data_IF_521094391746
#
_entry.id   IF_521094391746
#
_cell.length_a   1.000
_cell.length_b   1.000
_cell.length_c   1.000
_cell.angle_alpha   90.00
_cell.angle_beta   90.00
_cell.angle_gamma   90.00
#
_symmetry.space_group_name_H-M   'P 1'
#
loop_
_entity.id
_entity.type
_entity.pdbx_description
1 polymer ?
#
# COMPACT_ATOMS: atom_id res chain seq x y z
N UNK A 1 -8.20 21.35 -27.59
CA UNK A 1 -9.30 20.77 -27.40
C UNK A 1 -9.67 19.69 -27.01
N UNK A 2 -8.22 18.66 -27.50
CA UNK A 2 -8.54 16.96 -26.61
C UNK A 2 -7.90 16.75 -25.16
N UNK A 3 -7.83 17.84 -24.99
CA UNK A 3 -6.71 17.75 -23.26
C UNK A 3 -7.79 18.00 -22.43
N UNK A 4 -8.96 18.82 -22.49
CA UNK A 4 -10.20 18.83 -21.97
C UNK A 4 -11.21 17.79 -21.64
N UNK A 5 -11.28 16.69 -22.34
CA UNK A 5 -12.01 15.46 -22.35
C UNK A 5 -11.30 14.61 -21.87
N UNK A 6 -10.45 13.90 -21.88
CA UNK A 6 -9.20 13.07 -21.16
C UNK A 6 -9.36 13.30 -19.31
N UNK A 7 -9.39 14.76 -19.43
CA UNK A 7 -9.44 15.46 -17.76
C UNK A 7 -11.10 15.52 -17.13
N UNK A 8 -11.55 16.00 -17.92
CA UNK A 8 -13.21 15.63 -17.43
C UNK A 8 -14.26 14.56 -17.36
N UNK A 9 -13.54 13.47 -18.75
CA UNK A 9 -14.39 12.67 -19.14
C UNK A 9 -13.64 11.39 -18.72
N UNK A 10 -13.19 11.08 -19.77
CA UNK A 10 -12.14 9.51 -19.28
C UNK A 10 -11.48 9.63 -17.92
N UNK A 11 -10.66 10.61 -17.70
CA UNK A 11 -10.01 10.38 -16.32
C UNK A 11 -11.05 10.40 -15.19
N UNK A 12 -12.11 10.77 -14.52
CA UNK A 12 -12.88 10.52 -13.94
C UNK A 12 -13.97 9.19 -13.93
N UNK A 13 -14.25 8.84 -15.15
CA UNK A 13 -14.83 7.82 -15.23
C UNK A 13 -13.58 6.23 -15.34
N UNK A 14 -12.29 6.38 -15.93
CA UNK A 14 -11.76 5.11 -14.91
C UNK A 14 -10.95 5.60 -13.67
N UNK A 15 -11.29 6.53 -13.16
CA UNK A 15 -10.38 7.06 -11.71
C UNK A 15 -10.74 5.78 -11.08
N UNK A 16 -12.06 5.01 -10.49
CA UNK A 16 -11.94 3.98 -9.39
C UNK A 16 -11.07 2.46 -9.98
N UNK A 17 -10.99 2.69 -11.53
CA UNK A 17 -10.07 1.55 -11.54
C UNK A 17 -8.56 2.07 -11.70
N UNK A 18 -8.33 3.20 -11.52
CA UNK A 18 -6.87 3.77 -11.26
C UNK A 18 -6.42 3.76 -9.96
N UNK A 19 -7.73 3.95 -9.05
CA UNK A 19 -7.24 3.78 -7.65
C UNK A 19 -7.37 2.73 -7.35
N UNK A 20 -7.85 1.50 -7.26
CA UNK A 20 -8.01 -0.19 -7.39
C UNK A 20 -6.15 -0.53 -7.53
N UNK A 21 -6.15 0.08 -9.37
CA UNK A 21 -4.70 -0.26 -9.53
C UNK A 21 -3.55 0.37 -9.06
N UNK A 22 -3.77 1.70 -8.05
CA UNK A 22 -2.77 2.43 -7.43
C UNK A 22 -2.20 1.92 -5.88
N UNK A 23 -3.48 1.08 -5.58
CA UNK A 23 -3.77 0.59 -4.09
C UNK A 23 -3.15 -0.76 -4.16
N UNK A 24 -3.44 -1.79 -5.43
CA UNK A 24 -2.69 -2.87 -5.58
C UNK A 24 -1.09 -2.93 -5.63
N UNK A 25 -0.70 -1.47 -6.38
CA UNK A 25 0.43 -1.41 -6.92
C UNK A 25 1.28 -0.75 -5.43
N UNK A 26 0.49 -0.24 -4.82
CA UNK A 26 1.20 0.27 -3.78
C UNK A 26 1.14 -1.20 -2.73
N UNK A 27 0.43 -1.94 -2.08
CA UNK A 27 0.70 -3.03 -1.82
C UNK A 27 1.65 -3.85 -2.03
N UNK A 28 1.50 -4.35 -3.54
CA UNK A 28 2.77 -5.06 -4.35
C UNK A 28 4.09 -4.64 -3.65
N UNK A 29 4.21 -3.10 -3.52
CA UNK A 29 5.51 -2.30 -3.51
C UNK A 29 6.14 -2.92 -2.03
N UNK A 30 5.11 -2.64 -1.31
CA UNK A 30 5.33 -2.51 0.09
C UNK A 30 5.77 -4.01 0.63
N UNK A 31 5.14 -5.35 0.39
CA UNK A 31 5.67 -6.76 0.56
C UNK A 31 6.53 -7.17 -0.18
N UNK A 32 7.58 -6.48 -0.79
CA UNK A 32 8.51 -6.72 -1.50
C UNK A 32 10.04 -5.95 -0.25
N UNK A 33 10.04 -6.74 0.86
CA UNK A 33 11.06 -6.43 2.14
C UNK A 33 12.01 -7.37 1.26
N UNK A 34 12.04 -8.42 0.41
CA UNK A 34 13.71 -9.32 -0.10
C UNK A 34 13.97 -8.54 -0.91
N UNK A 35 13.60 -7.60 -2.00
CA UNK A 35 14.45 -7.47 -3.07
C UNK A 35 14.59 -5.85 -2.19
N UNK A 36 14.01 -5.01 -1.45
CA UNK A 36 14.50 -4.24 -0.48
C UNK A 36 15.97 -4.11 0.29
N UNK A 37 15.72 -5.27 0.97
CA UNK A 37 17.00 -6.20 1.65
C UNK A 37 18.24 -5.90 1.42
N UNK A 38 18.26 -6.83 -0.45
CA UNK A 38 19.38 -6.61 -1.11
C UNK A 38 19.97 -6.09 -1.62
N UNK A 39 18.99 -4.50 -1.79
CA UNK A 39 19.57 -3.58 -2.20
C UNK A 39 19.26 -2.53 -1.36
N UNK A 40 19.23 -2.73 -0.72
CA UNK A 40 19.45 -1.44 0.54
C UNK A 40 20.92 -1.20 0.72
N UNK A 41 20.80 0.22 0.68
CA UNK A 41 22.68 0.92 0.98
C UNK A 41 22.67 0.74 2.30
N UNK A 42 24.08 1.02 2.97
CA UNK A 42 23.80 1.82 4.45
C UNK A 42 23.79 3.00 4.58
N UNK A 43 23.13 3.18 5.29
CA UNK A 43 22.71 4.51 5.40
C UNK A 43 21.28 5.08 4.99
N UNK A 44 20.50 4.07 3.68
CA UNK A 44 19.46 4.00 3.29
C UNK A 44 18.49 2.92 3.57
N UNK A 45 17.64 2.56 4.81
CA UNK A 45 16.68 1.40 5.46
C UNK A 45 15.38 2.24 5.19
N UNK A 46 14.36 1.42 4.60
CA UNK A 46 13.40 1.20 3.98
C UNK A 46 12.37 0.70 5.70
N UNK A 47 11.20 0.88 5.69
CA UNK A 47 10.44 0.72 7.03
C UNK A 47 9.98 -1.05 6.96
N UNK A 48 10.31 -1.68 6.07
CA UNK A 48 10.26 -2.66 6.84
C UNK A 48 11.69 -3.10 6.61
N UNK A 49 12.68 -2.86 6.04
CA UNK A 49 14.04 -3.68 6.45
C UNK A 49 14.44 -3.34 7.43
N UNK A 50 14.16 -1.65 8.17
CA UNK A 50 13.97 -1.86 9.39
C UNK A 50 13.67 -2.46 10.33
N UNK A 51 12.38 -2.95 10.48
CA UNK A 51 11.30 -3.60 10.84
C UNK A 51 11.80 -5.44 11.30
N UNK A 52 12.34 -5.94 10.56
CA UNK A 52 13.24 -6.90 10.04
C UNK A 52 14.64 -6.92 10.42
N UNK A 53 15.19 -5.86 10.60
CA UNK A 53 16.43 -5.74 11.23
C UNK A 53 15.89 -5.53 13.02
N UNK A 54 15.48 -5.10 13.41
CA UNK A 54 15.12 -4.34 14.44
C UNK A 54 14.60 -6.18 15.59
N UNK A 55 13.77 -6.96 14.16
CA UNK A 55 13.41 -7.89 14.77
C UNK A 55 14.65 -9.24 15.46
N UNK A 56 15.80 -9.10 14.52
CA UNK A 56 16.91 -9.75 14.41
C UNK A 56 18.02 -9.65 15.83
N UNK A 57 17.46 -7.97 16.13
CA UNK A 57 18.46 -7.51 17.32
C UNK A 57 17.57 -8.00 18.60
N UNK A 58 16.29 -8.12 18.83
CA UNK A 58 15.91 -8.71 19.65
C UNK A 58 14.38 -8.03 19.47
N UNK A 59 13.14 -9.32 20.37
CA UNK A 59 11.84 -8.22 20.33
C UNK A 59 11.49 -7.63 21.23
N UNK A 60 11.24 -5.68 20.92
CA UNK A 60 10.97 -4.72 21.75
C UNK A 60 9.73 -4.51 21.67
N UNK A 61 8.92 -3.99 22.44
CA UNK A 61 7.32 -3.41 22.53
C UNK A 61 6.92 -2.25 21.58
N UNK A 62 8.44 -1.42 20.89
CA UNK A 62 8.67 -0.73 19.79
C UNK A 62 8.11 -1.56 18.01
N UNK A 63 8.66 -2.59 18.16
CA UNK A 63 8.36 -3.45 16.97
C UNK A 63 6.42 -3.98 17.10
N UNK A 64 6.41 -4.55 18.24
CA UNK A 64 5.18 -4.78 17.80
C UNK A 64 3.71 -4.01 18.07
N UNK A 65 4.08 -2.18 18.44
CA UNK A 65 3.57 -1.27 18.17
C UNK A 65 3.32 -1.04 16.42
N UNK A 66 4.45 -0.72 16.24
CA UNK A 66 4.40 -1.00 14.70
C UNK A 66 3.77 -1.85 13.87
N UNK A 67 3.86 -3.13 14.44
CA UNK A 67 3.42 -4.46 13.26
C UNK A 67 2.24 -3.82 13.34
N UNK A 68 1.16 -3.61 15.03
CA UNK A 68 -0.24 -3.27 14.99
C UNK A 68 -0.38 -2.15 14.03
N UNK A 69 -0.24 -1.20 14.34
CA UNK A 69 -0.29 -0.10 13.69
C UNK A 69 -0.45 -0.35 12.07
N UNK A 70 0.26 -1.33 11.27
CA UNK A 70 0.77 -1.89 10.47
C UNK A 70 -0.55 -2.82 10.10
N UNK A 71 -0.92 -3.38 10.42
CA UNK A 71 -2.22 -4.63 10.32
C UNK A 71 -3.58 -3.59 10.68
N UNK A 72 -3.39 -2.71 11.58
CA UNK A 72 -5.03 -1.89 11.14
C UNK A 72 -5.18 -0.95 10.42
N UNK A 73 -3.88 -0.33 9.73
CA UNK A 73 -4.15 0.52 8.47
C UNK A 73 -4.31 -0.26 7.17
N UNK A 74 -3.74 -1.35 7.18
CA UNK A 74 -3.85 -1.97 6.42
C UNK A 74 -5.31 -2.91 6.50
N UNK A 75 -6.00 -3.58 7.54
CA UNK A 75 -7.37 -3.85 7.52
C UNK A 75 -7.88 -2.19 7.48
N UNK A 76 -7.81 -1.34 7.44
CA UNK A 76 -8.63 0.05 7.59
C UNK A 76 -8.84 0.53 6.12
N UNK A 77 -7.88 0.25 5.21
CA UNK A 77 -7.72 0.17 3.64
C UNK A 77 -8.63 -0.93 3.15
N UNK A 78 -8.21 -1.87 3.31
CA UNK A 78 -9.26 -2.97 2.85
C UNK A 78 -10.81 -2.74 3.41
N UNK A 79 -10.98 -2.68 4.26
CA UNK A 79 -12.23 -2.13 4.68
C UNK A 79 -12.93 -1.01 3.93
N UNK A 80 -12.18 0.01 4.31
CA UNK A 80 -12.90 1.35 2.98
C UNK A 80 -12.88 1.15 1.59
N UNK A 81 -12.13 0.18 0.81
CA UNK A 81 -12.10 -0.32 -0.26
C UNK A 81 -13.00 -1.34 -0.41
N UNK A 82 -13.45 -2.42 0.47
CA UNK A 82 -14.47 -3.29 0.16
C UNK A 82 -15.63 -2.38 0.90
N UNK A 83 -15.56 -1.04 1.25
CA UNK A 83 -16.88 -0.52 1.51
C UNK A 83 -17.61 0.35 0.29
N UNK A 84 -16.57 1.36 -0.23
CA UNK A 84 -16.58 2.01 -1.50
C UNK A 84 -17.14 1.54 -2.73
N UNK A 85 -16.08 0.24 -3.03
CA UNK A 85 -16.49 -0.24 -4.14
C UNK A 85 -17.40 -1.67 -3.81
N UNK A 86 -18.61 -1.09 -3.81
CA UNK A 86 -19.32 -2.42 -3.89
C UNK A 86 -19.45 -2.97 -5.48
N UNK A 87 -18.73 -4.25 -5.07
CA UNK A 87 -18.45 -4.62 -6.46
C UNK A 87 -19.54 -5.37 -6.78
N UNK A 88 -19.81 -4.61 -8.02
CA UNK A 88 -21.63 -4.74 -8.71
C UNK A 88 -21.54 -6.22 -9.24
N UNK A 89 -22.27 -6.84 -7.94
CA UNK A 89 -23.06 -8.14 -8.07
C UNK A 89 -24.64 -7.14 -7.96
N UNK A 90 -25.80 -7.59 -9.22
CA UNK A 90 -26.80 -7.21 -9.65
C UNK A 90 -27.05 -5.59 -8.99
N UNK A 91 -27.53 -4.78 -10.08
CA UNK A 91 -28.37 -5.31 -10.56
C UNK A 91 -27.94 -4.78 -12.46
#
# INVERSE_FOLDING_TARGET
IQGSVTRRVTLPWIMPGVIAGGLFAFAVSFDQFVVSYFLATPGQTTLPVEIYAAIRKGFTPEINAVSTIIIVVSMALMLLTARFFKFGGEK
#
